data_IF_179573993576
#
_entry.id   IF_179573993576
#
_cell.length_a   1.000
_cell.length_b   1.000
_cell.length_c   1.000
_cell.angle_alpha   90.00
_cell.angle_beta   90.00
_cell.angle_gamma   90.00
#
_symmetry.space_group_name_H-M   'P 1'
#
loop_
_entity.id
_entity.type
_entity.pdbx_description
1 polymer ?
#
# COMPACT_ATOMS: atom_id res chain seq x y z
N UNK A 1 6.90 -24.51 -4.16
CA UNK A 1 6.41 -24.63 -2.66
C UNK A 1 7.26 -23.47 -2.10
N UNK A 2 6.67 -22.65 -1.36
CA UNK A 2 7.58 -21.53 -0.85
C UNK A 2 8.50 -22.87 0.66
N UNK A 3 9.56 -22.23 0.60
CA UNK A 3 10.23 -23.27 1.46
C UNK A 3 10.73 -22.81 2.80
N UNK A 4 10.81 -21.19 2.67
CA UNK A 4 10.92 -20.17 3.78
C UNK A 4 9.71 -20.23 4.79
N UNK A 5 8.48 -20.74 4.07
CA UNK A 5 6.87 -20.65 5.05
C UNK A 5 7.55 -22.13 5.99
N UNK A 6 7.55 -23.64 5.14
CA UNK A 6 7.98 -24.31 5.74
C UNK A 6 9.16 -24.69 7.20
N UNK A 7 9.73 -23.43 6.24
CA UNK A 7 11.36 -23.26 7.48
C UNK A 7 11.10 -22.42 8.81
N UNK A 8 10.39 -21.57 8.59
CA UNK A 8 9.12 -20.51 9.82
C UNK A 8 8.35 -21.77 10.96
N UNK A 9 7.73 -22.00 9.99
CA UNK A 9 6.76 -23.27 10.98
C UNK A 9 7.74 -24.43 11.86
N UNK A 10 8.82 -24.22 11.36
CA UNK A 10 9.59 -25.46 11.75
C UNK A 10 10.61 -24.81 12.85
N UNK A 11 10.79 -23.39 12.94
CA UNK A 11 11.47 -22.43 13.73
C UNK A 11 10.73 -22.11 14.97
N UNK A 12 9.17 -21.91 14.77
CA UNK A 12 8.16 -21.61 15.49
C UNK A 12 7.43 -22.50 16.30
N UNK A 13 7.74 -24.30 16.50
CA UNK A 13 7.61 -24.76 17.04
C UNK A 13 6.14 -25.85 16.20
N UNK A 14 6.10 -25.93 15.29
CA UNK A 14 5.08 -26.36 14.96
C UNK A 14 3.91 -25.17 14.09
N UNK A 15 3.00 -26.50 13.29
CA UNK A 15 2.16 -25.17 12.37
C UNK A 15 1.12 -24.31 13.61
N UNK A 16 0.47 -24.79 14.55
CA UNK A 16 -0.03 -24.42 15.95
C UNK A 16 0.28 -23.23 16.39
N UNK A 17 1.50 -23.56 17.17
CA UNK A 17 2.61 -22.17 16.96
C UNK A 17 2.49 -21.06 16.22
N UNK A 18 2.62 -21.23 15.24
CA UNK A 18 2.68 -20.58 14.04
C UNK A 18 1.51 -19.64 13.61
N UNK A 19 0.64 -20.58 13.84
CA UNK A 19 -0.72 -20.08 13.59
C UNK A 19 -1.43 -19.13 14.95
N UNK A 20 -1.38 -19.17 16.15
CA UNK A 20 -0.92 -18.76 17.19
C UNK A 20 -0.46 -17.42 17.49
N UNK A 21 0.87 -17.42 16.55
CA UNK A 21 2.00 -16.41 16.42
C UNK A 21 1.03 -15.32 15.84
N UNK A 22 0.51 -16.00 13.95
CA UNK A 22 0.30 -14.98 13.41
C UNK A 22 -1.24 -14.19 14.01
N UNK A 23 -2.39 -15.17 14.56
CA UNK A 23 -3.03 -14.52 15.43
C UNK A 23 -3.13 -13.11 16.12
N UNK A 24 -2.25 -13.39 16.84
CA UNK A 24 -1.65 -12.32 17.98
C UNK A 24 -1.13 -11.12 17.90
N UNK A 25 -0.75 -11.01 16.58
CA UNK A 25 0.30 -9.88 15.61
C UNK A 25 -0.17 -8.85 15.97
N UNK A 26 0.20 -7.65 16.22
CA UNK A 26 -0.63 -6.18 16.48
C UNK A 26 -0.85 -5.84 15.00
N UNK A 27 -2.31 -5.02 15.16
CA UNK A 27 -2.42 -4.39 13.95
C UNK A 27 -2.30 -2.87 14.19
N UNK A 28 -1.62 -1.85 13.38
CA UNK A 28 -1.54 -0.71 12.91
C UNK A 28 -2.05 0.03 12.34
N UNK A 29 -2.84 1.23 12.27
CA UNK A 29 -3.17 1.73 11.02
C UNK A 29 -2.78 2.83 10.87
N UNK A 30 -2.70 3.57 9.74
CA UNK A 30 -1.44 4.65 9.39
C UNK A 30 -2.04 5.04 8.13
N UNK A 31 -2.16 6.52 7.90
CA UNK A 31 -2.26 7.46 6.33
C UNK A 31 -1.05 7.94 6.42
N UNK A 32 -1.07 8.15 4.97
CA UNK A 32 0.09 9.28 4.27
C UNK A 32 -0.97 10.20 3.74
N UNK A 33 -0.16 11.53 4.07
CA UNK A 33 -0.90 12.89 4.04
C UNK A 33 0.47 13.57 3.22
N UNK A 34 -0.13 14.74 2.70
CA UNK A 34 1.11 15.63 1.58
C UNK A 34 0.51 16.27 0.80
N UNK A 35 1.07 17.26 0.10
CA UNK A 35 0.25 18.03 -1.00
C UNK A 35 0.07 17.13 -2.08
N UNK A 36 -0.63 17.25 -2.99
CA UNK A 36 -0.59 17.03 -4.68
C UNK A 36 0.64 17.00 -5.32
N UNK A 37 1.61 15.70 -5.89
CA UNK A 37 2.86 15.49 -6.45
C UNK A 37 4.01 15.13 -5.03
N UNK A 38 3.80 15.15 -3.72
CA UNK A 38 4.63 15.07 -2.24
C UNK A 38 5.16 13.71 -2.97
N UNK A 39 4.45 12.57 -3.78
CA UNK A 39 4.72 11.53 -3.98
C UNK A 39 3.97 10.11 -2.76
N UNK A 40 2.81 10.66 -1.80
CA UNK A 40 2.44 9.68 -1.32
C UNK A 40 1.89 8.14 -1.86
N UNK A 41 1.85 8.08 -2.86
CA UNK A 41 0.69 6.80 -3.73
C UNK A 41 2.30 6.08 -4.43
N UNK A 42 2.97 6.86 -4.79
CA UNK A 42 4.47 5.96 -5.00
C UNK A 42 5.33 5.68 -3.65
N UNK A 43 5.39 6.00 -2.30
CA UNK A 43 5.56 5.79 -1.33
C UNK A 43 4.87 4.16 -0.94
N UNK A 44 3.88 4.71 -1.19
CA UNK A 44 2.66 3.39 -0.75
C UNK A 44 3.10 2.12 -1.28
N UNK A 45 3.17 2.29 -2.97
CA UNK A 45 3.56 1.72 -3.83
C UNK A 45 4.87 0.88 -4.05
N UNK A 46 5.90 1.44 -3.39
CA UNK A 46 7.10 1.25 -3.24
C UNK A 46 7.10 0.14 -1.60
N UNK A 47 6.17 0.53 -0.61
CA UNK A 47 6.35 -0.48 0.36
C UNK A 47 5.55 -1.53 0.08
N UNK A 48 4.61 -1.91 -0.68
CA UNK A 48 3.74 -2.95 -1.33
C UNK A 48 4.47 -3.75 -2.17
N UNK A 49 5.58 -3.27 -3.06
CA UNK A 49 6.37 -4.01 -3.74
C UNK A 49 7.32 -4.32 -2.79
N UNK A 50 8.09 -4.00 -1.55
CA UNK A 50 8.71 -4.09 -0.99
C UNK A 50 8.51 -5.63 -0.04
N UNK A 51 7.69 -5.08 0.38
CA UNK A 51 6.83 -5.95 1.55
C UNK A 51 6.03 -7.48 0.53
N UNK A 52 6.23 -7.87 -0.39
CA UNK A 52 6.42 -9.20 -1.40
C UNK A 52 4.53 -9.52 -1.08
N UNK A 53 3.55 -8.85 -0.58
CA UNK A 53 2.07 -8.99 -0.18
C UNK A 53 1.52 -8.66 -2.01
N UNK A 54 1.86 -8.30 -3.04
CA UNK A 54 1.42 -8.23 -4.40
C UNK A 54 1.49 -9.08 -4.62
N UNK A 55 0.41 -10.27 -5.20
CA UNK A 55 0.78 -11.71 -5.62
C UNK A 55 1.23 -10.93 -7.01
N UNK A 56 1.68 -12.35 -7.80
CA UNK A 56 2.72 -12.27 -8.65
C UNK A 56 1.59 -11.82 -9.88
N UNK A 57 0.26 -12.73 -9.80
CA UNK A 57 -0.95 -12.07 -10.86
C UNK A 57 -1.54 -10.72 -10.87
N UNK A 58 -0.93 -10.09 -9.98
CA UNK A 58 -1.53 -8.35 -10.18
C UNK A 58 -0.61 -8.19 -10.40
N UNK A 59 1.24 -7.88 -10.62
CA UNK A 59 2.05 -7.71 -11.04
C UNK A 59 2.25 -7.85 -12.70
N UNK A 60 1.72 -8.93 -12.73
CA UNK A 60 1.53 -9.21 -14.72
C UNK A 60 0.46 -7.86 -15.06
N UNK A 61 -0.55 -7.98 -14.73
CA UNK A 61 -1.62 -7.05 -14.67
C UNK A 61 -1.24 -6.12 -15.12
N UNK A 62 -0.52 -5.43 -14.04
CA UNK A 62 -0.15 -4.02 -13.79
C UNK A 62 1.09 -3.57 -14.99
N UNK A 63 1.71 -4.33 -15.60
CA UNK A 63 2.85 -4.48 -16.03
C UNK A 63 1.95 -4.28 -17.31
N UNK A 64 0.72 -4.49 -17.83
CA UNK A 64 0.38 -4.60 -18.74
C UNK A 64 -0.21 -3.39 -19.07
N UNK A 65 -1.15 -2.93 -18.29
CA UNK A 65 -1.53 -1.81 -17.83
C UNK A 65 -0.58 -0.37 -17.96
N UNK A 66 0.22 -0.58 -16.90
CA UNK A 66 1.36 0.74 -17.15
C UNK A 66 1.55 0.37 -18.92
N UNK A 67 2.37 -0.60 -19.50
CA UNK A 67 2.31 -0.51 -21.16
C UNK A 67 1.14 0.44 -21.79
N UNK A 68 0.09 0.38 -21.44
CA UNK A 68 -1.22 0.63 -21.64
C UNK A 68 -1.46 2.39 -21.40
N UNK A 69 -1.20 2.67 -20.61
CA UNK A 69 -1.37 4.27 -19.53
C UNK A 69 -0.25 4.55 -18.70
N UNK A 70 0.84 4.25 -18.75
CA UNK A 70 1.95 4.32 -17.61
C UNK A 70 2.50 6.18 -18.28
N UNK A 71 2.48 6.61 -17.42
CA UNK A 71 2.88 7.99 -17.24
C UNK A 71 4.94 8.31 -17.33
N UNK A 72 5.08 6.85 -16.94
CA UNK A 72 6.79 6.48 -16.70
C UNK A 72 6.90 5.73 -17.92
N UNK A 73 6.72 5.57 -19.11
CA UNK A 73 7.04 4.49 -19.88
C UNK A 73 7.79 3.13 -19.64
N UNK A 74 8.20 2.70 -19.85
CA UNK A 74 9.00 1.46 -19.20
C UNK A 74 9.32 1.03 -17.73
N UNK A 75 9.24 2.56 -17.04
CA UNK A 75 9.03 2.33 -15.52
C UNK A 75 7.79 1.32 -14.63
N UNK A 76 8.08 0.57 -14.15
CA UNK A 76 6.53 0.14 -13.11
C UNK A 76 5.92 1.75 -12.50
N UNK A 77 4.76 2.09 -13.31
CA UNK A 77 4.18 3.33 -12.30
C UNK A 77 3.58 2.61 -11.10
N UNK A 78 3.89 2.42 -9.72
CA UNK A 78 3.81 1.87 -8.39
C UNK A 78 2.62 2.44 -8.08
N UNK A 79 1.83 4.19 -8.56
CA UNK A 79 0.49 4.78 -8.12
C UNK A 79 -0.32 3.86 -8.86
N UNK A 80 -0.45 3.21 -9.93
CA UNK A 80 -1.68 2.39 -10.16
C UNK A 80 -1.98 1.23 -9.78
N UNK A 81 -0.94 0.77 -9.20
CA UNK A 81 -1.72 0.09 -7.65
C UNK A 81 -2.32 0.38 -6.49
N UNK A 82 -2.48 1.86 -7.07
CA UNK A 82 -2.61 2.14 -5.47
C UNK A 82 -3.88 3.11 -5.78
N UNK A 83 -4.50 3.31 -7.02
CA UNK A 83 -5.38 3.93 -7.94
C UNK A 83 -6.52 3.16 -8.46
N UNK A 84 -7.62 2.90 -7.97
CA UNK A 84 -8.80 2.40 -7.66
C UNK A 84 -9.44 3.21 -8.96
N UNK A 85 -10.20 4.26 -8.74
CA UNK A 85 -10.99 4.89 -9.91
C UNK A 85 -10.53 4.80 -11.17
N UNK A 86 -11.07 5.51 -12.12
CA UNK A 86 -10.93 5.65 -13.57
C UNK A 86 -10.30 6.74 -13.76
N UNK A 87 -11.38 7.93 -12.99
CA UNK A 87 -10.98 9.56 -12.65
C UNK A 87 -9.86 9.30 -12.18
N UNK A 88 -9.49 8.91 -10.93
CA UNK A 88 -8.11 8.99 -10.47
C UNK A 88 -6.72 9.09 -11.61
N UNK A 89 -6.18 8.01 -12.69
CA UNK A 89 -6.11 7.61 -13.58
C UNK A 89 -5.92 8.43 -15.02
N UNK A 90 -7.34 9.32 -15.06
CA UNK A 90 -7.21 10.17 -16.20
C UNK A 90 -6.70 11.68 -15.43
N UNK A 91 -6.95 11.99 -14.19
CA UNK A 91 -6.14 13.12 -13.89
C UNK A 91 -5.01 12.95 -12.61
N UNK A 92 -4.80 11.98 -13.01
CA UNK A 92 -3.24 11.89 -12.08
C UNK A 92 -3.25 12.02 -10.54
N UNK A 93 -4.33 11.95 -9.88
CA UNK A 93 -4.71 12.76 -8.47
C UNK A 93 -5.46 11.38 -7.60
N UNK A 94 -5.21 11.43 -6.60
CA UNK A 94 -6.03 10.73 -5.50
C UNK A 94 -7.43 11.25 -5.25
N UNK A 95 -8.33 10.56 -5.42
CA UNK A 95 -9.68 11.31 -4.97
C UNK A 95 -10.47 10.29 -4.10
N UNK A 96 -10.55 9.24 -3.85
CA UNK A 96 -10.80 8.70 -2.88
C UNK A 96 -10.01 7.92 -1.72
N UNK A 97 -10.33 7.45 -0.13
CA UNK A 97 -9.19 6.97 0.50
C UNK A 97 -9.17 5.89 0.06
N UNK A 98 -7.86 5.16 -0.39
CA UNK A 98 -7.76 4.12 -0.81
C UNK A 98 -7.50 2.94 1.00
N UNK A 99 -7.40 1.23 0.97
CA UNK A 99 -7.00 1.22 1.72
C UNK A 99 -6.54 -0.30 1.46
N UNK A 100 -5.24 0.02 2.29
CA UNK A 100 -4.37 -1.74 1.65
C UNK A 100 -4.15 -2.32 3.05
N UNK A 101 -3.75 -3.74 2.85
CA UNK A 101 -3.67 -4.59 4.10
C UNK A 101 -1.66 -4.70 3.62
N UNK A 102 -1.04 -4.87 4.60
CA UNK A 102 0.24 -5.35 4.24
C UNK A 102 0.68 -5.80 5.41
N UNK A 103 1.44 -7.14 5.76
CA UNK A 103 2.05 -7.86 6.82
C UNK A 103 3.44 -7.98 6.98
N UNK A 104 4.19 -7.69 7.74
CA UNK A 104 5.68 -7.91 7.83
C UNK A 104 5.56 -9.32 8.79
N UNK A 105 6.95 -9.75 9.21
CA UNK A 105 7.04 -10.82 10.45
C UNK A 105 6.68 -10.31 11.48
N UNK A 106 6.49 -9.55 11.70
CA UNK A 106 6.39 -9.11 13.16
C UNK A 106 5.32 -8.24 13.80
N UNK A 107 4.41 -7.56 12.53
CA UNK A 107 3.03 -6.72 12.05
C UNK A 107 2.13 -6.33 11.66
N UNK A 108 1.08 -6.55 11.38
CA UNK A 108 0.24 -6.31 10.66
C UNK A 108 -0.12 -4.62 10.69
N UNK A 109 -0.24 -4.65 9.18
CA UNK A 109 -0.60 -2.97 9.01
C UNK A 109 -1.68 -2.49 8.11
N UNK A 110 -3.04 -1.47 8.10
CA UNK A 110 -3.18 -0.99 7.23
C UNK A 110 -2.82 0.55 6.85
N UNK A 111 -2.93 0.55 5.53
CA UNK A 111 -2.73 1.73 4.88
C UNK A 111 -3.93 2.44 4.24
N UNK A 112 -3.79 3.57 4.62
CA UNK A 112 -5.33 4.82 4.42
C UNK A 112 -4.09 5.50 3.23
N UNK A 113 -4.50 5.66 1.78
CA UNK A 113 -4.11 6.44 1.03
C UNK A 113 -5.02 7.50 0.81
N UNK A 114 -4.90 9.01 1.43
CA UNK A 114 -5.24 10.04 0.94
C UNK A 114 -5.34 11.00 0.24
N UNK A 115 -6.20 11.58 -0.01
CA UNK A 115 -6.05 12.56 -1.35
C UNK A 115 -5.36 14.00 -0.91
N UNK A 116 -4.35 14.52 -1.70
CA UNK A 116 -4.03 15.54 -1.42
C UNK A 116 -4.20 17.09 -2.15
N UNK A 117 -5.51 17.05 -2.76
CA UNK A 117 -5.94 18.14 -3.00
C UNK A 117 -6.79 18.54 -2.28
N UNK A 118 -6.99 20.11 -2.19
CA UNK A 118 -7.76 20.66 -0.86
C UNK A 118 -8.85 20.32 -1.14
N UNK A 119 -9.67 20.04 -3.00
CA UNK A 119 -11.03 19.61 -2.70
C UNK A 119 -11.40 18.51 -2.18
N UNK A 120 -10.52 17.95 -1.70
CA UNK A 120 -10.65 16.48 -1.27
C UNK A 120 -10.19 16.00 0.65
N UNK A 121 -10.26 16.80 0.89
CA UNK A 121 -9.63 17.34 2.28
C UNK A 121 -10.73 16.54 3.22
N UNK A 122 -11.95 16.41 2.94
CA UNK A 122 -13.17 15.90 3.78
C UNK A 122 -12.69 14.24 3.60
N UNK A 123 -12.52 13.76 2.35
CA UNK A 123 -11.51 12.29 2.28
C UNK A 123 -10.98 12.10 3.38
N UNK A 124 -9.46 12.77 2.98
CA UNK A 124 -8.53 12.85 4.03
C UNK A 124 -9.35 12.57 5.37
N UNK A 125 -10.14 13.43 5.61
CA UNK A 125 -10.28 13.48 7.26
C UNK A 125 -10.92 12.67 7.92
N UNK A 126 -11.55 12.08 6.69
CA UNK A 126 -12.40 10.62 7.25
C UNK A 126 -11.59 9.49 6.81
N UNK A 127 -10.34 9.39 6.18
CA UNK A 127 -9.37 8.39 6.40
C UNK A 127 -7.98 8.60 7.66
N UNK A 128 -8.20 9.96 7.98
CA UNK A 128 -7.53 9.81 9.40
C UNK A 128 -8.21 9.83 10.41
N UNK A 129 -9.47 9.79 10.69
CA UNK A 129 -9.88 9.47 11.59
C UNK A 129 -10.20 7.82 12.75
N UNK A 130 -9.73 7.16 11.32
CA UNK A 130 -9.59 5.91 11.88
C UNK A 130 -8.05 5.33 11.77
N UNK A 131 -7.00 5.91 11.65
CA UNK A 131 -6.02 5.76 11.80
C UNK A 131 -4.65 6.49 13.43
N UNK A 132 -3.86 5.58 13.97
CA UNK A 132 -3.20 6.15 14.59
C UNK A 132 -2.18 6.70 14.51
N UNK A 133 -1.50 6.63 13.38
CA UNK A 133 -0.22 7.17 12.91
C UNK A 133 -0.53 8.36 11.49
N UNK A 134 0.15 9.09 11.53
CA UNK A 134 0.12 9.62 10.49
C UNK A 134 1.86 9.90 9.67
N UNK A 135 1.58 9.77 8.32
CA UNK A 135 3.18 9.52 7.51
C UNK A 135 2.71 11.09 6.37
N UNK A 136 3.69 12.21 6.24
CA UNK A 136 3.74 13.65 6.22
C UNK A 136 4.81 13.16 5.22
N UNK A 137 4.66 13.44 3.67
CA UNK A 137 5.25 13.45 2.97
C UNK A 137 5.31 14.83 2.27
N UNK A 138 6.55 15.11 2.18
CA UNK A 138 6.83 16.40 1.75
C UNK A 138 7.94 16.52 0.78
N UNK A 139 7.71 17.61 0.23
CA UNK A 139 9.04 17.72 -1.68
C UNK A 139 9.74 18.36 -1.03
N UNK A 140 11.28 17.98 -1.00
CA UNK A 140 12.33 18.67 -0.82
C UNK A 140 12.29 19.72 -1.76
N UNK A 141 12.85 21.10 -1.63
CA UNK A 141 13.12 21.83 -2.43
C UNK A 141 14.13 22.17 -3.24
#
# INVERSE_FOLDING_TARGET
MNTALAQQIANEGGVEAWMIAQQHKSLLRFLTCGSVDDGKSTLIGRLLHDTRQIYEDQLSSLHNDSKRHGTQGEKLDLALLVDGLQAEREQGITIDVAYRYFSTEKRKFIIADTPGHEQYTRNMATGASTCELAIFTDRCP
#
